data_IF_086814728913
#
_entry.id   IF_086814728913
#
_cell.length_a   1.000
_cell.length_b   1.000
_cell.length_c   1.000
_cell.angle_alpha   90.00
_cell.angle_beta   90.00
_cell.angle_gamma   90.00
#
_symmetry.space_group_name_H-M   'P 1'
#
loop_
_entity.id
_entity.type
_entity.pdbx_description
1 polymer ?
#
# COMPACT_ATOMS: atom_id res chain seq x y z
N UNK A 1 -17.91 -7.17 -2.49
CA UNK A 1 -17.19 -7.07 -3.75
C UNK A 1 -16.24 -6.13 -4.09
N UNK A 2 -15.05 -6.57 -3.94
CA UNK A 2 -13.68 -6.20 -4.34
C UNK A 2 -14.07 -5.63 -6.02
N UNK A 3 -13.26 -4.42 -6.10
CA UNK A 3 -13.30 -3.71 -7.43
C UNK A 3 -12.43 -3.35 -8.05
N UNK A 4 -12.17 -4.69 -8.93
CA UNK A 4 -11.10 -4.55 -10.13
C UNK A 4 -10.61 -3.18 -11.02
N UNK A 5 -9.83 -2.72 -10.16
CA UNK A 5 -8.91 -1.36 -11.20
C UNK A 5 -8.29 -1.83 -12.62
N UNK A 6 -9.24 -1.17 -13.75
CA UNK A 6 -7.95 -0.80 -14.72
C UNK A 6 -7.44 -0.14 -15.68
N UNK A 7 -6.32 0.46 -16.15
CA UNK A 7 -5.56 1.31 -17.02
C UNK A 7 -6.26 0.74 -18.02
N UNK A 8 -6.14 2.30 -18.97
CA UNK A 8 -6.26 1.70 -20.77
C UNK A 8 -4.62 1.12 -21.02
N UNK A 9 -4.56 0.28 -22.10
CA UNK A 9 -3.29 -0.83 -21.98
C UNK A 9 -2.03 0.49 -22.47
N UNK A 10 -2.35 1.28 -23.38
CA UNK A 10 -1.06 2.00 -23.85
C UNK A 10 -0.66 3.15 -22.35
N UNK A 11 -1.42 3.02 -21.26
CA UNK A 11 -0.94 3.91 -20.28
C UNK A 11 0.10 2.43 -19.62
N UNK A 12 -0.92 1.53 -19.73
CA UNK A 12 -0.02 0.20 -18.72
C UNK A 12 1.41 -0.11 -19.38
N UNK A 13 1.16 -0.39 -20.38
CA UNK A 13 2.33 -0.56 -21.43
C UNK A 13 3.18 0.38 -21.30
N UNK A 14 2.90 2.10 -20.48
CA UNK A 14 4.00 2.82 -20.78
C UNK A 14 4.77 2.59 -18.95
N UNK A 15 4.10 2.62 -18.38
CA UNK A 15 3.73 2.15 -17.05
C UNK A 15 4.61 0.82 -16.75
N UNK A 16 4.84 -0.16 -17.88
CA UNK A 16 5.39 -1.90 -17.72
C UNK A 16 7.08 -1.27 -18.48
N UNK A 17 6.67 -0.53 -19.37
CA UNK A 17 8.07 -0.28 -20.18
C UNK A 17 8.98 0.80 -18.92
N UNK A 18 8.02 1.82 -18.03
CA UNK A 18 8.21 2.84 -17.14
C UNK A 18 8.87 1.67 -15.88
N UNK A 19 8.06 0.81 -15.71
CA UNK A 19 8.14 -0.34 -14.55
C UNK A 19 9.32 -1.36 -15.15
N UNK A 20 9.68 -1.62 -16.31
CA UNK A 20 10.96 -1.87 -16.47
C UNK A 20 12.17 -0.98 -16.50
N UNK A 21 11.92 0.05 -15.50
CA UNK A 21 12.13 1.14 -14.60
C UNK A 21 12.76 0.93 -13.04
N UNK A 22 13.54 0.27 -13.40
CA UNK A 22 14.21 0.14 -12.56
C UNK A 22 15.30 1.47 -12.19
N UNK A 23 15.13 2.70 -13.50
CA UNK A 23 15.72 3.64 -13.57
C UNK A 23 14.66 5.15 -12.95
N UNK A 24 13.48 5.12 -13.42
CA UNK A 24 12.75 5.90 -12.87
C UNK A 24 11.80 6.42 -11.78
N UNK A 25 11.99 5.05 -10.76
CA UNK A 25 12.03 5.07 -9.38
C UNK A 25 13.03 5.88 -8.70
N UNK A 26 14.10 5.49 -9.40
CA UNK A 26 15.36 6.30 -8.79
C UNK A 26 15.62 7.77 -8.89
N UNK A 27 14.93 8.15 -10.22
CA UNK A 27 15.08 9.69 -11.04
C UNK A 27 13.72 10.45 -10.01
N UNK A 28 12.37 9.64 -10.00
CA UNK A 28 11.19 10.02 -9.36
C UNK A 28 11.84 10.39 -7.30
N UNK A 29 12.53 9.25 -7.19
CA UNK A 29 12.72 9.69 -5.61
C UNK A 29 14.23 10.07 -5.59
N UNK A 30 14.38 11.42 -5.86
CA UNK A 30 16.21 12.33 -5.90
C UNK A 30 16.28 11.81 -4.58
N UNK A 31 17.21 10.73 -4.04
CA UNK A 31 18.22 11.09 -2.99
C UNK A 31 17.62 11.08 -1.54
N UNK A 32 19.01 11.17 -0.74
CA UNK A 32 18.72 11.09 0.71
C UNK A 32 17.33 12.19 1.49
N UNK A 33 17.25 13.22 0.54
CA UNK A 33 16.42 14.18 0.91
C UNK A 33 15.14 13.48 0.64
N UNK A 34 14.40 12.96 0.06
CA UNK A 34 13.55 12.08 -0.22
C UNK A 34 13.32 11.32 0.91
N UNK A 35 14.04 10.17 1.64
CA UNK A 35 13.79 9.50 2.20
C UNK A 35 13.56 10.11 3.36
N UNK A 36 14.56 10.94 3.77
CA UNK A 36 14.50 11.94 5.15
C UNK A 36 12.92 12.65 5.27
N UNK A 37 12.58 13.08 4.28
CA UNK A 37 10.91 13.69 4.28
C UNK A 37 10.11 12.70 4.28
N UNK A 38 9.85 11.09 3.48
CA UNK A 38 8.68 10.48 3.87
C UNK A 38 9.37 9.79 5.46
N UNK A 39 10.53 10.03 5.94
CA UNK A 39 10.71 8.82 7.19
C UNK A 39 10.03 10.15 8.13
N UNK A 40 9.88 11.00 8.11
CA UNK A 40 9.63 12.56 8.65
C UNK A 40 8.12 12.37 8.85
N UNK A 41 7.71 12.32 7.72
CA UNK A 41 5.71 11.86 7.09
C UNK A 41 5.58 11.04 7.75
N UNK A 42 5.84 9.70 7.88
CA UNK A 42 5.87 8.25 8.70
C UNK A 42 5.18 8.56 9.86
N UNK A 43 6.87 9.45 10.68
CA UNK A 43 6.67 9.58 11.85
C UNK A 43 5.71 10.62 13.00
N UNK A 44 5.85 11.13 11.72
CA UNK A 44 4.29 12.32 12.44
C UNK A 44 3.33 12.24 12.16
N UNK A 45 2.87 11.68 10.61
CA UNK A 45 1.62 12.10 10.02
C UNK A 45 0.45 10.89 9.57
N UNK A 46 1.33 9.43 8.96
CA UNK A 46 0.22 8.11 8.84
C UNK A 46 -0.20 7.89 10.05
N UNK A 47 -1.37 7.50 9.79
CA UNK A 47 -2.49 6.57 10.43
C UNK A 47 -2.02 5.38 11.47
N UNK A 48 -1.23 4.74 10.54
CA UNK A 48 -0.61 3.43 10.74
C UNK A 48 0.24 3.98 11.77
N UNK A 49 0.69 4.89 12.16
CA UNK A 49 2.03 5.06 13.00
C UNK A 49 1.89 4.72 14.46
N UNK A 50 0.46 5.39 15.46
CA UNK A 50 0.42 5.01 16.47
C UNK A 50 0.14 3.84 16.80
N UNK A 51 -0.98 3.23 15.67
CA UNK A 51 -0.33 1.32 15.86
C UNK A 51 0.58 0.76 16.00
N UNK A 52 1.48 1.05 15.02
CA UNK A 52 2.74 0.63 15.14
C UNK A 52 3.60 0.52 16.70
N UNK A 53 3.53 1.81 16.85
CA UNK A 53 3.90 2.10 18.26
C UNK A 53 3.55 1.56 19.74
N UNK A 54 2.11 1.32 19.65
CA UNK A 54 1.59 0.01 20.22
C UNK A 54 1.89 -0.84 20.36
N UNK A 55 1.96 -1.42 19.00
CA UNK A 55 2.03 -3.07 19.27
C UNK A 55 3.68 -3.00 18.91
N UNK A 56 4.70 -2.20 18.47
CA UNK A 56 5.94 -2.77 18.36
C UNK A 56 6.94 -1.58 19.09
N UNK A 57 6.69 -0.77 19.91
CA UNK A 57 7.51 0.43 20.30
C UNK A 57 8.13 -0.14 21.59
N UNK A 58 7.88 -1.28 22.21
CA UNK A 58 8.65 -1.94 23.00
C UNK A 58 10.18 -2.25 22.48
N UNK A 59 10.51 -2.43 21.65
CA UNK A 59 11.58 -3.05 20.45
C UNK A 59 12.01 -4.05 20.83
N UNK A 60 12.65 -4.81 20.07
CA UNK A 60 13.79 -6.38 20.60
C UNK A 60 13.01 -7.60 19.51
N UNK A 61 12.03 -6.87 18.80
CA UNK A 61 11.10 -7.79 17.25
C UNK A 61 11.90 -7.70 16.14
N UNK A 62 12.15 -9.19 15.85
CA UNK A 62 12.33 -9.14 14.33
C UNK A 62 10.86 -9.08 13.44
N UNK A 63 11.18 -8.18 12.46
CA UNK A 63 10.45 -7.70 11.57
C UNK A 63 10.45 -7.83 10.27
N UNK A 64 9.95 -8.33 9.34
CA UNK A 64 9.97 -8.49 7.67
C UNK A 64 8.75 -7.53 7.17
N UNK A 65 9.42 -6.56 6.24
CA UNK A 65 8.23 -5.82 5.34
C UNK A 65 8.23 -6.19 3.68
N UNK A 66 6.68 -7.08 3.60
CA UNK A 66 7.09 -7.47 2.43
C UNK A 66 6.59 -7.11 1.78
N UNK A 67 6.85 -6.92 0.34
CA UNK A 67 7.06 -5.49 -0.60
C UNK A 67 7.56 -3.67 0.00
N UNK A 68 8.86 -4.44 0.48
CA UNK A 68 9.49 -3.23 1.24
C UNK A 68 9.94 -1.71 0.53
N UNK A 69 10.29 -1.87 -1.20
CA UNK A 69 10.40 -1.20 -1.83
C UNK A 69 11.47 0.06 -1.71
N UNK A 70 11.60 1.01 -1.30
CA UNK A 70 13.10 1.55 -0.43
C UNK A 70 13.33 1.60 0.94
N UNK A 71 12.61 0.70 1.82
CA UNK A 71 12.66 0.65 2.84
C UNK A 71 12.62 1.75 4.19
N UNK A 72 11.93 2.35 3.51
CA UNK A 72 11.70 3.82 4.62
C UNK A 72 10.69 2.87 5.93
N UNK A 73 9.87 2.26 5.94
CA UNK A 73 9.14 1.64 7.15
C UNK A 73 10.13 1.03 8.01
N UNK A 74 10.76 0.09 7.20
CA UNK A 74 12.17 -0.91 8.20
C UNK A 74 13.17 0.22 8.44
N UNK A 75 12.94 1.61 7.93
CA UNK A 75 14.23 2.61 9.39
C UNK A 75 13.46 3.01 10.02
N UNK A 76 11.86 3.04 9.91
CA UNK A 76 10.77 3.13 10.89
C UNK A 76 10.62 2.25 12.32
N UNK A 77 10.52 1.12 11.61
CA UNK A 77 10.66 -0.17 12.60
C UNK A 77 12.20 -0.23 13.76
N UNK A 78 13.47 0.11 12.95
CA UNK A 78 14.42 0.29 13.84
C UNK A 78 14.69 1.48 14.85
N UNK A 79 13.80 2.20 14.27
CA UNK A 79 14.27 3.77 15.49
C UNK A 79 12.94 3.35 16.57
N UNK A 80 12.54 1.50 16.36
CA UNK A 80 11.62 1.62 17.70
C UNK A 80 12.31 0.61 18.20
N UNK A 81 13.30 0.30 17.69
CA UNK A 81 14.43 -0.33 18.84
C UNK A 81 14.28 -1.80 17.98
N UNK A 82 13.44 -2.22 16.95
CA UNK A 82 13.12 -3.79 16.22
C UNK A 82 14.06 -3.90 15.30
N UNK A 83 14.13 -5.17 15.08
CA UNK A 83 15.44 -5.25 13.68
C UNK A 83 14.63 -5.72 12.45
N UNK A 84 14.44 -4.85 11.34
CA UNK A 84 14.04 -4.92 10.32
C UNK A 84 14.51 -5.78 9.41
N UNK A 85 13.76 -6.09 8.60
CA UNK A 85 14.31 -6.90 7.26
C UNK A 85 13.41 -7.21 6.24
N UNK A 86 13.76 -6.60 4.77
CA UNK A 86 12.94 -6.44 3.86
C UNK A 86 13.12 -7.14 2.66
N UNK A 87 11.70 -7.56 1.82
CA UNK A 87 12.05 -8.41 0.84
C UNK A 87 11.27 -7.29 -0.40
N UNK A 88 11.22 -7.46 -1.31
CA UNK A 88 11.63 -6.85 -2.59
C UNK A 88 11.59 -7.28 -3.88
N UNK A 89 11.11 -7.13 -5.02
CA UNK A 89 11.40 -7.58 -6.19
C UNK A 89 12.34 -6.65 -7.15
N UNK A 90 12.06 -5.61 -6.85
CA UNK A 90 12.10 -4.41 -7.57
C UNK A 90 13.37 -4.08 -7.48
N UNK A 91 14.41 -3.81 -8.42
CA UNK A 91 16.21 -3.48 -8.34
C UNK A 91 16.06 -2.05 -7.98
N UNK A 92 15.14 -1.43 -8.44
CA UNK A 92 15.53 0.51 -8.24
C UNK A 92 15.16 0.35 -6.68
N UNK A 93 14.07 0.28 -6.51
CA UNK A 93 13.96 0.25 -4.45
C UNK A 93 15.11 0.57 -3.83
N UNK A 94 15.11 -1.19 -4.22
CA UNK A 94 16.58 -1.79 -3.16
C UNK A 94 18.06 -1.12 -3.27
N UNK A 95 18.10 -0.75 -4.78
CA UNK A 95 19.30 0.17 -5.09
C UNK A 95 19.28 1.36 -4.14
N UNK A 96 17.92 1.94 -3.83
CA UNK A 96 17.89 3.64 -3.66
C UNK A 96 18.08 3.11 -2.01
N UNK A 97 17.50 2.26 -1.71
CA UNK A 97 17.59 2.00 0.13
C UNK A 97 18.62 1.50 -0.02
N UNK A 98 20.18 0.56 -0.17
CA UNK A 98 21.13 0.83 -0.06
C UNK A 98 22.20 1.75 -0.22
N UNK A 99 21.75 2.49 -0.46
CA UNK A 99 22.06 3.96 -1.48
C UNK A 99 22.31 5.27 0.18
N UNK A 100 21.17 4.95 0.55
CA UNK A 100 20.87 5.21 1.91
C UNK A 100 21.44 4.94 3.05
N UNK A 101 21.20 3.79 3.32
CA UNK A 101 21.51 2.70 4.39
C UNK A 101 22.33 1.34 4.06
N UNK A 102 23.66 1.16 3.80
CA UNK A 102 24.11 -0.03 3.21
C UNK A 102 24.27 -1.18 3.92
N UNK A 103 23.76 -1.00 5.26
CA UNK A 103 23.33 -1.79 6.66
C UNK A 103 22.06 -2.77 6.46
N UNK A 104 21.21 -2.09 5.76
CA UNK A 104 19.92 -2.37 5.89
C UNK A 104 19.54 -4.16 5.35
N UNK A 105 18.79 -4.65 5.71
CA UNK A 105 18.74 -6.28 5.91
C UNK A 105 17.99 -6.55 4.09
N UNK A 106 17.80 -5.86 3.24
CA UNK A 106 16.82 -6.53 2.14
C UNK A 106 17.51 -7.47 1.02
N UNK A 107 16.79 -8.19 0.93
CA UNK A 107 16.83 -9.09 -0.40
C UNK A 107 16.01 -9.06 -1.41
N UNK A 108 16.30 -8.95 -2.35
CA UNK A 108 15.58 -9.17 -3.76
C UNK A 108 14.95 -10.76 -3.79
N UNK A 109 13.90 -10.82 -3.41
CA UNK A 109 13.15 -11.80 -3.75
C UNK A 109 11.35 -11.68 -3.81
N UNK A 110 11.03 -12.66 -4.69
CA UNK A 110 9.19 -12.58 -4.47
C UNK A 110 8.60 -12.78 -3.35
N UNK A 111 7.66 -11.73 -3.11
CA UNK A 111 7.07 -11.73 -1.41
C UNK A 111 6.27 -13.11 -1.80
N UNK A 112 5.63 -13.77 -2.65
CA UNK A 112 5.01 -14.96 -2.50
C UNK A 112 6.12 -16.60 -2.14
N UNK A 113 7.07 -16.06 -2.09
CA UNK A 113 8.31 -17.14 -1.66
C UNK A 113 9.53 -16.43 -1.36
N UNK A 114 9.62 -16.13 -0.45
CA UNK A 114 10.68 -15.29 0.56
C UNK A 114 11.98 -16.73 0.89
N UNK A 115 13.24 -16.13 1.02
CA UNK A 115 14.27 -16.97 1.22
C UNK A 115 14.22 -16.98 3.11
N UNK A 116 13.45 -16.81 3.58
CA UNK A 116 13.58 -16.83 5.26
C UNK A 116 12.81 -18.58 5.94
N UNK A 117 13.13 -18.72 6.76
CA UNK A 117 12.95 -20.16 7.29
C UNK A 117 11.42 -19.59 8.03
N UNK A 118 10.56 -20.94 8.02
CA UNK A 118 9.62 -20.93 9.08
C UNK A 118 9.58 -20.40 10.55
N UNK A 119 8.64 -19.73 10.87
CA UNK A 119 8.65 -19.27 12.55
C UNK A 119 9.74 -18.40 12.45
N UNK A 120 10.24 -16.99 11.90
CA UNK A 120 11.66 -16.07 11.71
C UNK A 120 11.11 -15.00 12.43
N UNK A 121 9.94 -14.93 12.21
CA UNK A 121 9.74 -12.98 12.51
C UNK A 121 8.35 -13.29 13.93
N UNK A 122 8.82 -11.89 14.65
CA UNK A 122 7.64 -11.45 15.54
C UNK A 122 6.42 -10.61 14.58
N UNK A 123 6.79 -10.27 13.97
CA UNK A 123 5.87 -9.36 13.29
C UNK A 123 6.25 -9.67 11.40
N UNK A 124 5.46 -9.26 10.58
CA UNK A 124 5.31 -9.34 9.28
C UNK A 124 4.75 -7.40 9.04
N UNK A 125 4.90 -6.84 7.77
CA UNK A 125 4.21 -5.61 7.65
C UNK A 125 3.93 -5.72 6.24
N UNK A 126 2.64 -5.71 5.34
CA UNK A 126 2.94 -5.49 3.92
C UNK A 126 1.73 -4.11 3.72
N UNK A 127 2.41 -3.40 2.90
CA UNK A 127 1.70 -2.16 2.34
C UNK A 127 1.58 -1.79 1.12
N UNK A 128 0.49 -1.90 0.28
CA UNK A 128 0.09 -1.55 -0.94
C UNK A 128 0.94 -2.55 -1.68
N UNK A 129 0.79 -4.02 -1.78
CA UNK A 129 1.10 -5.35 -1.96
C UNK A 129 0.30 -6.08 -2.72
N UNK A 130 -0.94 -6.29 -2.08
CA UNK A 130 -1.53 -7.27 -1.90
C UNK A 130 -2.64 -7.36 -3.05
N UNK A 131 -2.71 -6.01 -3.37
CA UNK A 131 -3.81 -5.74 -4.34
C UNK A 131 -3.44 -5.99 -6.02
N UNK A 132 -2.11 -6.44 -5.68
CA UNK A 132 -1.80 -5.89 -7.60
C UNK A 132 -1.38 -7.66 -7.84
N UNK A 133 -1.95 -8.61 -7.25
CA UNK A 133 -2.13 -10.40 -7.52
C UNK A 133 -3.58 -10.55 -8.18
N UNK A 134 -3.82 -10.33 -9.47
CA UNK A 134 -4.99 -10.85 -9.77
C UNK A 134 -5.54 -12.25 -9.57
N UNK A 135 -4.96 -13.00 -9.10
CA UNK A 135 -5.22 -14.54 -8.92
C UNK A 135 -6.11 -14.35 -6.99
N UNK A 136 -5.89 -13.08 -6.11
CA UNK A 136 -6.36 -12.32 -4.88
C UNK A 136 -4.70 -12.48 -4.11
N UNK A 137 -4.61 -11.95 -2.95
CA UNK A 137 -3.87 -12.10 -1.71
C UNK A 137 -3.79 -13.17 -1.27
N UNK A 138 -4.28 -14.35 -0.87
CA UNK A 138 -3.67 -15.78 -0.40
C UNK A 138 -2.82 -16.41 -0.58
N UNK A 139 -1.50 -16.18 -1.71
CA UNK A 139 -0.72 -16.58 -1.82
C UNK A 139 0.36 -15.85 -0.83
N UNK A 140 0.29 -14.60 -0.63
CA UNK A 140 1.33 -13.80 -0.27
C UNK A 140 0.97 -13.67 1.35
N UNK A 141 -0.72 -13.74 1.79
CA UNK A 141 -0.56 -14.28 3.48
C UNK A 141 -0.18 -15.66 3.42
N UNK A 142 -0.01 -16.75 2.88
CA UNK A 142 0.43 -18.06 3.52
C UNK A 142 1.94 -17.83 3.73
N UNK A 143 2.24 -17.56 2.63
CA UNK A 143 3.88 -16.98 3.23
C UNK A 143 4.24 -16.09 4.29
N UNK A 144 3.71 -14.89 4.42
CA UNK A 144 3.68 -14.14 5.71
C UNK A 144 3.18 -15.41 6.57
N UNK A 145 2.77 -16.09 6.66
CA UNK A 145 1.83 -16.64 7.89
C UNK A 145 2.95 -17.85 8.09
N UNK A 146 3.60 -18.51 7.09
CA UNK A 146 4.61 -19.40 7.05
C UNK A 146 5.87 -18.74 8.11
N UNK A 147 6.36 -17.89 7.27
CA UNK A 147 7.35 -17.16 8.14
C UNK A 147 7.04 -16.55 9.85
N UNK A 148 6.01 -15.96 9.51
CA UNK A 148 5.48 -15.56 11.37
C UNK A 148 5.80 -16.78 12.12
N UNK A 149 6.38 -16.05 13.70
CA UNK A 149 6.25 -17.07 14.74
C UNK A 149 4.97 -17.50 15.09
N UNK A 150 4.41 -18.36 15.88
CA UNK A 150 2.83 -18.77 16.50
C UNK A 150 2.74 -17.05 17.37
N UNK A 151 1.69 -16.95 16.94
CA UNK A 151 0.75 -15.85 17.86
C UNK A 151 1.36 -14.36 17.05
N UNK A 152 2.65 -14.59 16.14
CA UNK A 152 3.20 -13.21 15.25
C UNK A 152 2.24 -12.45 14.86
N UNK A 153 2.43 -11.10 14.70
CA UNK A 153 1.58 -10.10 14.63
C UNK A 153 1.83 -10.00 13.16
N UNK A 154 0.91 -9.50 12.31
CA UNK A 154 0.79 -8.97 10.76
C UNK A 154 -0.02 -8.11 10.68
N UNK A 155 -0.01 -6.95 9.63
CA UNK A 155 -0.27 -5.48 9.77
C UNK A 155 -0.47 -5.80 7.95
N UNK A 156 -1.16 -5.10 7.43
CA UNK A 156 -1.46 -4.84 6.16
C UNK A 156 -1.96 -3.91 5.91
N UNK A 157 -1.73 -3.34 5.21
CA UNK A 157 -2.56 -2.05 4.11
C UNK A 157 -2.74 -2.27 2.47
N UNK A 158 -3.89 -2.01 2.25
CA UNK A 158 -4.57 -1.97 0.80
C UNK A 158 -5.30 -1.30 0.74
N UNK A 159 -5.59 -1.01 -0.67
CA UNK A 159 -6.56 -0.01 -1.15
C UNK A 159 -8.20 -0.66 -0.88
N UNK A 160 -8.56 0.62 -0.18
CA UNK A 160 -10.55 0.53 0.68
C UNK A 160 -11.32 0.49 -0.80
N UNK A 161 -11.99 -0.33 -1.13
CA UNK A 161 -13.32 -0.22 -1.63
C UNK A 161 -14.56 0.72 -0.50
N UNK A 162 -14.11 1.94 -0.10
CA UNK A 162 -15.44 2.64 0.51
C UNK A 162 -16.30 3.22 0.48
N UNK A 163 -17.46 3.39 1.03
CA UNK A 163 -18.29 4.14 0.59
C UNK A 163 -18.60 4.70 -0.61
N UNK A 164 -18.16 5.97 -0.92
CA UNK A 164 -17.71 6.95 -1.60
C UNK A 164 -17.35 6.05 -3.13
N UNK A 165 -16.40 5.59 -2.96
CA UNK A 165 -15.94 4.12 -3.95
C UNK A 165 -17.40 3.36 -4.73
N UNK A 166 -17.53 3.19 -3.71
CA UNK A 166 -18.62 2.08 -4.15
C UNK A 166 -19.72 2.65 -4.91
N UNK A 167 -20.27 3.60 -4.54
CA UNK A 167 -21.45 4.37 -4.92
C UNK A 167 -21.18 5.43 -5.61
N UNK A 168 -20.09 5.91 -5.80
CA UNK A 168 -20.18 7.82 -7.02
C UNK A 168 -18.54 7.04 -8.13
N UNK A 169 -17.21 6.72 -7.50
CA UNK A 169 -16.20 6.76 -8.41
C UNK A 169 -16.46 5.20 -9.36
N UNK A 170 -16.33 3.69 -8.66
CA UNK A 170 -16.60 2.92 -9.38
C UNK A 170 -17.80 2.48 -10.47
N UNK A 171 -19.03 3.36 -10.15
CA UNK A 171 -20.40 3.43 -11.56
C UNK A 171 -19.53 3.86 -12.21
N UNK A 172 -19.02 5.28 -12.42
CA UNK A 172 -18.96 6.46 -13.17
C UNK A 172 -17.25 5.78 -13.90
N UNK A 173 -16.68 4.76 -13.66
CA UNK A 173 -15.09 4.47 -13.82
C UNK A 173 -15.50 3.02 -14.62
N UNK A 174 -16.53 2.28 -14.58
CA UNK A 174 -17.14 1.64 -15.13
C UNK A 174 -17.50 1.83 -16.56
N UNK A 175 -18.48 2.49 -16.27
CA UNK A 175 -19.55 3.54 -17.65
C UNK A 175 -18.43 3.67 -18.62
N UNK A 176 -17.07 4.79 -18.35
CA UNK A 176 -15.98 5.52 -18.67
C UNK A 176 -15.48 4.17 -19.44
N UNK A 177 -15.10 2.57 -19.08
CA UNK A 177 -14.23 1.38 -19.67
C UNK A 177 -15.21 0.74 -20.47
N UNK A 178 -16.54 0.27 -20.32
CA UNK A 178 -17.41 0.07 -21.60
C UNK A 178 -17.17 1.56 -22.91
N UNK A 179 -17.38 2.59 -22.18
CA UNK A 179 -17.15 3.23 -23.63
C UNK A 179 -15.82 3.04 -24.13
N UNK A 180 -14.72 3.12 -23.43
CA UNK A 180 -13.42 2.65 -24.02
C UNK A 180 -13.09 1.59 -24.74
N UNK A 181 -13.70 0.41 -24.13
CA UNK A 181 -13.72 -1.20 -24.79
C UNK A 181 -14.11 -0.60 -26.16
N UNK A 182 -15.47 0.24 -26.03
CA UNK A 182 -16.29 0.23 -27.29
C UNK A 182 -15.59 0.85 -28.30
N UNK A 183 -15.00 1.66 -27.66
CA UNK A 183 -13.72 2.76 -29.09
C UNK A 183 -12.67 1.66 -29.05
N UNK A 184 -12.50 0.49 -28.98
CA UNK A 184 -11.44 -0.56 -29.46
C UNK A 184 -10.45 -0.33 -28.29
N UNK A 185 -10.45 0.17 -27.02
CA UNK A 185 -9.01 -0.03 -26.08
C UNK A 185 -9.01 -1.00 -25.48
N UNK A 186 -7.98 -1.56 -24.95
CA UNK A 186 -7.29 -2.47 -24.32
C UNK A 186 -7.15 -1.65 -22.95
N UNK A 187 -7.97 -2.76 -22.05
CA UNK A 187 -7.55 -2.20 -20.60
C UNK A 187 -6.90 -3.86 -19.53
N UNK A 188 -5.64 -2.57 -19.02
CA UNK A 188 -4.85 -3.66 -18.49
C UNK A 188 -5.20 -3.83 -16.61
N UNK A 189 -5.17 -4.86 -15.97
CA UNK A 189 -5.40 -4.77 -14.70
C UNK A 189 -4.34 -4.13 -13.90
N UNK A 190 -4.78 -3.29 -12.74
CA UNK A 190 -3.59 -2.49 -12.48
C UNK A 190 -3.67 -3.27 -10.80
N UNK A 191 -4.94 -3.13 -10.22
CA UNK A 191 -4.97 -3.73 -8.67
C UNK A 191 -6.55 -3.66 -8.23
N UNK A 192 -7.01 -4.20 -7.43
CA UNK A 192 -7.99 -4.39 -6.68
C UNK A 192 -8.41 -3.49 -5.88
N UNK A 193 -9.51 -3.25 -5.31
CA UNK A 193 -9.87 -2.52 -4.29
C UNK A 193 -11.04 -3.08 -3.29
N UNK A 194 -10.43 -3.31 -2.13
CA UNK A 194 -11.21 -4.12 -1.32
C UNK A 194 -12.15 -3.94 -0.29
N UNK A 195 -13.20 -4.40 0.33
CA UNK A 195 -14.28 -4.04 0.76
C UNK A 195 -13.63 -4.92 2.22
N UNK A 196 -13.74 -4.37 3.66
CA UNK A 196 -13.27 -4.43 4.93
C UNK A 196 -13.40 -6.25 4.86
N UNK A 197 -15.17 -6.21 4.76
CA UNK A 197 -15.23 -8.34 4.87
C UNK A 197 -14.61 -9.29 3.93
N UNK A 198 -14.31 -8.75 2.46
CA UNK A 198 -12.84 -9.47 2.05
C UNK A 198 -12.01 -10.12 2.66
N UNK A 199 -11.49 -8.50 2.84
CA UNK A 199 -9.71 -8.96 3.53
C UNK A 199 -9.71 -9.33 4.54
N UNK A 200 -11.14 -9.14 5.91
CA UNK A 200 -11.19 -10.36 6.64
C UNK A 200 -10.95 -12.06 6.32
N UNK A 201 -12.16 -11.92 5.14
CA UNK A 201 -12.44 -13.12 4.76
C UNK A 201 -10.83 -13.94 4.30
N UNK A 202 -10.28 -13.46 3.58
CA UNK A 202 -8.92 -13.69 2.92
C UNK A 202 -7.83 -13.70 3.98
N UNK A 203 -7.88 -13.09 5.12
CA UNK A 203 -6.73 -13.19 6.20
C UNK A 203 -7.15 -14.70 7.28
N UNK A 204 -8.85 -14.74 7.60
CA UNK A 204 -9.31 -15.84 8.37
C UNK A 204 -8.98 -17.30 7.58
N UNK A 205 -8.88 -17.17 6.03
CA UNK A 205 -8.52 -18.59 5.02
C UNK A 205 -7.31 -18.74 5.46
N UNK A 206 -6.61 -17.92 5.46
CA UNK A 206 -5.18 -18.33 5.84
C UNK A 206 -4.47 -18.07 6.91
N UNK A 207 -5.17 -18.64 7.94
CA UNK A 207 -5.23 -18.75 9.73
C UNK A 207 -5.04 -17.59 10.17
N UNK A 208 -5.64 -15.96 9.56
CA UNK A 208 -5.10 -15.25 10.42
C UNK A 208 -5.90 -15.21 11.46
N UNK A 209 -6.21 -14.55 12.49
CA UNK A 209 -7.33 -13.52 13.60
C UNK A 209 -7.27 -11.98 13.40
N UNK A 210 -8.32 -11.40 13.59
CA UNK A 210 -8.37 -9.85 13.23
C UNK A 210 -8.18 -9.59 14.46
N UNK A 211 -7.09 -8.84 14.50
CA UNK A 211 -7.35 -7.97 16.10
C UNK A 211 -7.63 -6.24 16.11
N UNK A 212 -7.68 -5.66 14.95
CA UNK A 212 -7.92 -4.60 14.77
C UNK A 212 -8.70 -4.11 13.52
N UNK A 213 -9.04 -3.32 12.79
CA UNK A 213 -9.25 -2.90 11.90
C UNK A 213 -9.31 -1.12 11.78
N UNK A 214 -8.71 -0.44 11.08
CA UNK A 214 -8.64 1.08 10.87
C UNK A 214 -8.96 1.50 9.52
N UNK A 215 -9.65 2.98 8.96
CA UNK A 215 -9.37 3.56 8.13
C UNK A 215 -7.94 3.93 7.92
N UNK A 216 -7.02 4.02 6.59
CA UNK A 216 -5.80 4.67 6.10
C UNK A 216 -6.07 5.36 5.24
N UNK A 217 -4.71 6.54 4.96
CA UNK A 217 -4.70 6.96 3.79
C UNK A 217 -6.02 8.23 3.66
N UNK A 218 -5.78 9.01 4.96
CA UNK A 218 -7.41 9.73 5.00
C UNK A 218 -6.97 10.86 5.14
N UNK A 219 -6.02 11.28 5.70
CA UNK A 219 -5.19 12.82 5.94
C UNK A 219 -4.59 13.42 4.66
N UNK A 220 -4.19 14.84 5.07
CA UNK A 220 -2.74 15.21 4.08
C UNK A 220 -1.54 15.21 4.67
N UNK A 221 -1.03 14.23 4.52
CA UNK A 221 -0.30 14.48 3.08
C UNK A 221 -0.63 13.38 2.12
N UNK A 222 -0.80 12.39 3.18
CA UNK A 222 -1.18 11.05 2.90
C UNK A 222 -2.68 10.89 2.09
N UNK A 223 -3.49 12.00 1.48
CA UNK A 223 -4.87 11.39 0.87
C UNK A 223 -4.73 11.16 -0.44
N UNK A 224 -3.97 10.11 -1.02
CA UNK A 224 -3.79 9.42 -2.62
C UNK A 224 -4.71 8.89 -3.04
N UNK A 225 -5.39 8.01 -2.34
CA UNK A 225 -6.68 7.42 -2.61
C UNK A 225 -7.52 8.17 -2.91
N UNK A 226 -8.17 9.26 -1.90
CA UNK A 226 -8.83 10.20 -2.10
C UNK A 226 -8.82 11.21 -3.43
N UNK A 227 -7.46 11.34 -3.69
CA UNK A 227 -6.60 12.48 -4.57
C UNK A 227 -7.39 11.68 -5.87
N UNK A 228 -6.67 10.33 -5.83
CA UNK A 228 -6.49 9.57 -7.49
C UNK A 228 -8.44 9.70 -7.62
N UNK A 229 -9.56 9.18 -6.70
CA UNK A 229 -10.54 8.62 -7.08
C UNK A 229 -11.34 10.26 -7.41
N UNK A 230 -11.09 11.46 -6.79
CA UNK A 230 -11.47 13.07 -7.84
C UNK A 230 -10.44 13.00 -9.08
N UNK A 231 -9.35 13.17 -9.54
CA UNK A 231 -8.61 12.61 -10.62
C UNK A 231 -9.65 11.86 -11.69
N UNK A 232 -9.50 10.47 -11.22
CA UNK A 232 -10.60 9.61 -11.85
C UNK A 232 -11.86 10.31 -12.39
N UNK A 233 -12.71 10.80 -11.90
CA UNK A 233 -13.67 11.67 -11.74
C UNK A 233 -13.69 13.15 -13.05
N UNK A 234 -12.50 13.01 -12.98
CA UNK A 234 -12.25 14.63 -14.06
C UNK A 234 -12.59 15.77 -13.25
N UNK A 235 -12.29 15.84 -11.93
CA UNK A 235 -12.82 16.73 -10.99
C UNK A 235 -11.56 17.72 -10.58
N UNK A 236 -10.61 17.62 -11.43
CA UNK A 236 -9.07 18.16 -11.00
C UNK A 236 -8.66 19.44 -11.50
N UNK A 237 -7.93 19.49 -11.42
CA UNK A 237 -7.03 20.61 -11.80
C UNK A 237 -6.01 21.11 -10.88
N UNK A 238 -5.06 21.27 -11.75
CA UNK A 238 -3.64 20.87 -10.94
C UNK A 238 -3.14 19.56 -10.56
N UNK A 239 -3.00 18.87 -11.65
CA UNK A 239 -2.16 17.34 -11.67
C UNK A 239 -0.80 17.34 -11.10
N UNK A 240 -0.57 17.06 -10.43
CA UNK A 240 0.96 16.13 -10.45
C UNK A 240 0.42 14.76 -9.79
N UNK A 241 1.07 13.48 -9.67
CA UNK A 241 0.50 12.48 -8.94
C UNK A 241 1.48 12.64 -8.36
N UNK A 242 2.79 13.45 -7.28
CA UNK A 242 3.47 13.15 -6.90
C UNK A 242 3.36 13.57 -5.04
N UNK A 243 3.43 13.39 -4.12
CA UNK A 243 3.54 14.10 -3.02
C UNK A 243 4.27 15.63 -2.79
N UNK A 244 3.02 16.02 -1.90
CA UNK A 244 2.06 16.45 -1.90
C UNK A 244 0.64 16.27 -2.52
N UNK A 245 0.24 15.23 -2.19
CA UNK A 245 -1.29 15.34 -2.88
C UNK A 245 -1.74 16.13 -2.72
N UNK A 246 -1.73 17.53 -3.64
CA UNK A 246 -2.32 18.63 -3.27
C UNK A 246 -3.68 19.11 -4.40
N UNK A 247 -4.83 19.61 -3.68
CA UNK A 247 -6.04 19.54 -4.66
C UNK A 247 -5.67 21.04 -4.63
N UNK A 248 -6.06 21.67 -5.82
CA UNK A 248 -6.58 22.92 -6.03
C UNK A 248 -8.03 23.29 -5.39
N UNK A 249 -8.01 24.83 -5.36
CA UNK A 249 -9.14 25.62 -4.53
C UNK A 249 -10.84 24.90 -4.64
N UNK A 250 -10.91 24.45 -6.08
CA UNK A 250 -12.14 23.89 -5.95
C UNK A 250 -12.15 21.95 -5.35
N UNK A 251 -10.99 20.92 -5.69
CA UNK A 251 -10.58 20.04 -5.01
C UNK A 251 -11.08 19.85 -3.70
N UNK A 252 -10.09 21.16 -3.04
CA UNK A 252 -10.00 21.16 -1.49
C UNK A 252 -11.48 21.20 -0.85
N UNK A 253 -12.41 21.62 -1.78
CA UNK A 253 -13.75 21.92 -1.01
C UNK A 253 -14.37 20.35 -1.34
N UNK A 254 -14.67 20.06 -2.13
CA UNK A 254 -14.70 18.77 -2.49
C UNK A 254 -14.70 17.58 -1.64
N UNK A 255 -13.11 17.74 -1.56
CA UNK A 255 -12.73 16.87 -0.71
C UNK A 255 -12.52 17.21 0.94
N UNK A 256 -12.74 17.97 1.13
CA UNK A 256 -13.77 18.78 2.83
C UNK A 256 -15.01 18.20 2.91
N UNK A 257 -15.70 18.48 1.86
CA UNK A 257 -17.26 18.08 1.84
C UNK A 257 -17.32 16.06 2.49
N UNK A 258 -16.42 15.78 1.02
CA UNK A 258 -16.68 14.00 1.53
C UNK A 258 -16.18 13.66 2.66
N UNK A 259 -14.71 14.10 3.17
CA UNK A 259 -13.99 14.39 4.51
C UNK A 259 -15.26 13.97 5.51
N UNK A 260 -15.82 15.28 5.46
CA UNK A 260 -17.13 15.78 6.43
C UNK A 260 -17.97 14.02 6.51
N UNK A 261 -17.88 13.17 5.66
CA UNK A 261 -18.93 12.02 5.95
C UNK A 261 -17.89 10.92 6.70
N UNK A 262 -16.79 11.32 6.86
CA UNK A 262 -15.70 10.67 8.24
C UNK A 262 -14.78 9.40 7.10
N UNK A 263 -13.96 8.97 7.81
CA UNK A 263 -13.19 7.87 7.37
C UNK A 263 -13.22 7.02 6.73
N UNK A 264 -14.66 5.84 7.15
CA UNK A 264 -14.95 4.93 6.55
C UNK A 264 -15.84 5.24 5.10
N UNK A 265 -16.01 6.07 4.83
CA UNK A 265 -16.39 6.74 3.87
C UNK A 265 -15.57 7.33 2.52
N UNK A 266 -14.45 7.74 2.95
CA UNK A 266 -14.01 8.45 1.86
C UNK A 266 -12.20 8.19 2.19
N UNK A 267 -11.82 7.60 2.93
CA UNK A 267 -10.37 6.57 3.25
C UNK A 267 -9.48 6.21 2.10
N UNK A 268 -8.50 6.24 1.71
CA UNK A 268 -8.09 5.67 0.41
C UNK A 268 -7.93 4.31 0.46
N UNK A 269 -7.23 3.82 1.86
CA UNK A 269 -6.87 2.31 2.48
C UNK A 269 -7.38 2.03 3.37
N UNK A 270 -7.40 0.39 3.92
CA UNK A 270 -7.67 0.19 5.09
C UNK A 270 -6.59 -0.81 5.71
N UNK A 271 -6.39 -0.46 6.66
CA UNK A 271 -5.49 -0.71 7.82
C UNK A 271 -5.49 -2.22 9.00
N UNK A 272 -5.40 -3.30 8.54
CA UNK A 272 -5.53 -4.45 9.56
C UNK A 272 -4.19 -4.89 9.74
N UNK A 273 -4.49 -5.36 11.42
CA UNK A 273 -3.98 -5.70 12.78
C UNK A 273 -4.31 -7.27 12.94
N UNK A 274 -3.49 -7.95 12.24
CA UNK A 274 -3.95 -9.77 12.86
C UNK A 274 -2.73 -10.45 13.41
N UNK A 275 -3.22 -11.43 13.98
CA UNK A 275 -2.24 -12.74 14.16
C UNK A 275 -2.52 -13.91 13.82
N UNK A 276 -1.40 -14.70 14.02
CA UNK A 276 -1.01 -15.71 13.29
C UNK A 276 -1.55 -16.97 13.92
N UNK A 277 -2.43 -17.84 13.87
CA UNK A 277 -2.86 -18.72 14.69
C UNK A 277 -1.83 -19.97 14.09
N UNK A 278 -1.15 -20.17 14.53
CA UNK A 278 -0.36 -21.84 14.87
C UNK A 278 -0.18 -22.67 16.10
#
# INVERSE_FOLDING_TARGET
MSFKQYLVEEVTRGLDETYKVDEAWAEDYPGKKYFDVHLSTIRDHEMATPTFRQYLGQGGMKILESGCGSGRWMAFFEQLGNRAYGVDDSWGPIRLAHRHDPDMNLVRATVLQTPYADNTFDAAFSSYVAEHFEEGPEALFREIHRVLKPNGLFFVVVPFNNAFRRFVVNPILMALWRLWKWRGRGLGFTEFRYTQAEMEGFLRRTDFEIVEVKPDDFFAPWQKGLFCDLCDLGCFVGYEPKPPYEFGPFGRAVAAAIRGLGPWVAAGGIFLVTRARK
#
